data_IF_325969031947
#
_entry.id   IF_325969031947
#
_cell.length_a   1.000
_cell.length_b   1.000
_cell.length_c   1.000
_cell.angle_alpha   90.00
_cell.angle_beta   90.00
_cell.angle_gamma   90.00
#
_symmetry.space_group_name_H-M   'P 1'
#
loop_
_entity.id
_entity.type
_entity.pdbx_description
1 polymer ?
#
# COMPACT_ATOMS: atom_id res chain seq x y z
N UNK A 1 0.31 -35.21 10.80
CA UNK A 1 1.12 -34.06 11.90
C UNK A 1 -0.41 -33.31 11.28
N UNK A 2 -1.27 -32.84 12.18
CA UNK A 2 -2.08 -31.59 11.91
C UNK A 2 -2.06 -30.60 12.86
N UNK A 3 -1.37 -29.34 12.29
CA UNK A 3 -1.53 -28.08 12.78
C UNK A 3 -2.98 -28.14 12.02
N UNK A 4 -3.80 -27.89 13.03
CA UNK A 4 -4.99 -26.94 13.31
C UNK A 4 -4.62 -25.61 13.96
N UNK A 5 -3.96 -24.58 13.25
CA UNK A 5 -3.99 -23.43 13.55
C UNK A 5 -5.13 -22.92 13.42
N UNK A 6 -6.16 -22.70 14.56
CA UNK A 6 -7.54 -22.17 14.47
C UNK A 6 -7.50 -20.89 14.78
N UNK A 7 -6.72 -19.77 13.91
CA UNK A 7 -7.19 -18.85 14.43
C UNK A 7 -8.26 -18.57 12.89
N UNK A 8 -9.48 -17.54 13.14
CA UNK A 8 -10.68 -17.74 12.07
C UNK A 8 -10.52 -16.28 11.25
N UNK A 9 -9.01 -16.55 10.58
CA UNK A 9 -8.54 -15.59 9.18
C UNK A 9 -9.28 -15.99 8.12
N UNK A 10 -9.39 -15.04 7.10
CA UNK A 10 -9.30 -15.81 6.02
C UNK A 10 -8.02 -16.81 5.44
N UNK A 11 -8.46 -18.02 4.66
CA UNK A 11 -7.22 -18.67 4.25
C UNK A 11 -7.10 -17.96 2.93
N UNK A 12 -5.80 -17.26 2.85
CA UNK A 12 -5.20 -16.91 1.76
C UNK A 12 -5.72 -17.87 0.40
N UNK A 13 -4.88 -18.78 0.54
CA UNK A 13 -5.35 -19.60 -0.33
C UNK A 13 -6.37 -20.26 -1.27
N UNK A 14 -7.44 -20.42 -0.52
CA UNK A 14 -9.00 -20.07 -1.06
C UNK A 14 -9.13 -19.23 -1.54
N UNK A 15 -8.56 -17.77 -1.22
CA UNK A 15 -9.31 -16.28 -1.64
C UNK A 15 -8.19 -16.47 -3.44
N UNK A 16 -7.00 -16.51 -3.66
CA UNK A 16 -6.72 -16.77 -5.04
C UNK A 16 -7.46 -17.74 -5.81
N UNK A 17 -7.61 -19.19 -5.52
CA UNK A 17 -8.36 -19.96 -6.29
C UNK A 17 -9.95 -19.90 -6.16
N UNK A 18 -10.91 -18.85 -5.21
CA UNK A 18 -12.15 -18.58 -5.30
C UNK A 18 -12.35 -17.79 -6.44
N UNK A 19 -11.24 -16.81 -6.40
CA UNK A 19 -11.30 -15.32 -7.33
C UNK A 19 -11.34 -15.96 -9.24
N UNK A 20 -12.34 -15.43 -9.63
CA UNK A 20 -12.16 -15.50 -11.30
C UNK A 20 -11.27 -14.31 -11.40
N UNK A 21 -9.71 -14.76 -11.85
CA UNK A 21 -8.75 -13.73 -11.94
C UNK A 21 -8.95 -13.01 -13.28
N UNK A 22 -9.18 -14.08 -14.25
CA UNK A 22 -9.85 -13.86 -15.89
C UNK A 22 -10.99 -12.87 -16.12
N UNK A 23 -11.80 -12.33 -14.95
CA UNK A 23 -12.51 -12.08 -15.28
C UNK A 23 -12.59 -10.26 -14.45
N UNK A 24 -11.84 -10.30 -14.05
CA UNK A 24 -11.57 -8.77 -13.14
C UNK A 24 -10.22 -8.29 -14.13
N UNK A 25 -10.68 -6.75 -14.54
CA UNK A 25 -9.95 -6.36 -15.10
C UNK A 25 -8.25 -5.80 -14.63
N UNK A 26 -7.03 -5.52 -15.36
CA UNK A 26 -6.03 -5.69 -14.61
C UNK A 26 -5.12 -4.33 -15.89
N UNK A 27 -4.51 -3.82 -15.50
CA UNK A 27 -3.55 -2.74 -15.73
C UNK A 27 -3.26 -2.79 -17.39
N UNK A 28 -2.74 -4.13 -17.88
CA UNK A 28 -2.39 -4.41 -18.37
C UNK A 28 -3.04 -6.17 -19.33
N UNK A 29 -3.15 -5.62 -20.45
CA UNK A 29 -3.52 -6.81 -21.17
C UNK A 29 -2.95 -7.70 -21.51
N UNK A 30 -3.30 -9.18 -21.19
CA UNK A 30 -2.50 -10.84 -20.74
C UNK A 30 -1.91 -10.27 -19.20
N UNK A 31 -1.91 -9.79 -18.02
CA UNK A 31 -1.50 -9.61 -16.68
C UNK A 31 -2.47 -10.94 -16.27
N UNK A 32 -3.57 -11.37 -16.40
CA UNK A 32 -4.59 -12.11 -16.70
C UNK A 32 -4.00 -13.61 -17.44
N UNK A 33 -3.27 -14.88 -16.72
CA UNK A 33 -3.40 -15.35 -15.15
C UNK A 33 -2.30 -15.06 -14.03
N UNK A 34 -1.34 -14.09 -14.61
CA UNK A 34 -0.20 -13.60 -13.88
C UNK A 34 -0.52 -13.15 -12.26
N UNK A 35 -1.55 -12.79 -12.04
CA UNK A 35 -1.94 -12.25 -11.02
C UNK A 35 -1.76 -12.62 -9.60
N UNK A 36 -2.65 -14.35 -9.70
CA UNK A 36 -2.47 -15.26 -8.63
C UNK A 36 -0.82 -15.72 -8.12
N UNK A 37 -0.18 -15.35 -9.35
CA UNK A 37 1.12 -16.12 -9.58
C UNK A 37 2.06 -14.88 -8.48
N UNK A 38 1.77 -13.81 -8.79
CA UNK A 38 2.63 -12.74 -8.13
C UNK A 38 1.93 -12.47 -6.60
N UNK A 39 0.69 -12.86 -6.00
CA UNK A 39 -0.15 -13.11 -5.12
C UNK A 39 0.80 -13.97 -4.25
N UNK A 40 0.81 -15.29 -4.58
CA UNK A 40 1.50 -16.16 -3.96
C UNK A 40 3.29 -16.38 -3.60
N UNK A 41 3.90 -15.60 -4.84
CA UNK A 41 5.42 -15.03 -4.96
C UNK A 41 5.57 -14.38 -3.46
N UNK A 42 4.60 -13.59 -3.08
CA UNK A 42 4.73 -12.14 -1.55
C UNK A 42 4.87 -13.50 -0.42
N UNK A 43 4.85 -15.02 -0.77
CA UNK A 43 5.31 -15.77 0.59
C UNK A 43 6.25 -16.55 0.35
N UNK A 44 6.95 -16.45 -0.95
CA UNK A 44 8.31 -17.09 -1.09
C UNK A 44 9.34 -16.71 -0.10
N UNK A 45 10.19 -17.58 0.13
CA UNK A 45 11.14 -17.71 1.17
C UNK A 45 12.23 -17.00 0.52
N UNK A 46 12.67 -17.06 -0.65
CA UNK A 46 13.23 -15.78 -1.51
C UNK A 46 13.43 -14.39 -1.44
N UNK A 47 13.81 -13.46 -0.64
CA UNK A 47 13.56 -12.13 -0.76
C UNK A 47 13.47 -11.66 -2.45
N UNK A 48 14.38 -12.29 -3.08
CA UNK A 48 14.44 -11.29 -4.54
C UNK A 48 12.97 -11.66 -5.34
N UNK A 49 12.61 -12.53 -5.02
CA UNK A 49 11.10 -13.14 -5.51
C UNK A 49 10.24 -12.38 -4.65
N UNK A 50 10.10 -12.17 -3.52
CA UNK A 50 8.91 -10.88 -2.74
C UNK A 50 9.09 -9.81 -3.54
N UNK A 51 10.53 -9.41 -3.42
CA UNK A 51 10.83 -8.37 -4.05
C UNK A 51 10.35 -7.69 -5.76
N UNK A 52 10.28 -8.96 -6.23
CA UNK A 52 9.58 -8.76 -7.72
C UNK A 52 8.08 -8.91 -7.07
N UNK A 53 7.53 -9.47 -6.55
CA UNK A 53 6.19 -9.55 -6.23
C UNK A 53 5.85 -8.43 -5.68
N UNK A 54 6.23 -7.81 -5.45
CA UNK A 54 6.04 -6.74 -4.55
C UNK A 54 5.33 -5.32 -5.69
N UNK A 55 6.72 -5.45 -6.31
CA UNK A 55 6.84 -4.42 -7.14
C UNK A 55 6.10 -5.03 -8.38
N UNK A 56 5.85 -6.19 -8.81
CA UNK A 56 4.76 -6.36 -9.81
C UNK A 56 2.87 -6.15 -9.26
N UNK A 57 2.59 -6.20 -8.07
CA UNK A 57 1.94 -5.96 -7.53
C UNK A 57 1.32 -4.51 -7.29
N UNK A 58 1.99 -3.47 -7.22
CA UNK A 58 2.02 -2.02 -7.47
C UNK A 58 1.41 -1.73 -9.14
N UNK A 59 2.53 -2.23 -10.14
CA UNK A 59 1.72 -2.44 -11.34
C UNK A 59 1.24 -2.87 -12.07
N UNK A 60 0.48 -4.26 -11.13
CA UNK A 60 -0.43 -4.93 -12.42
C UNK A 60 -1.59 -4.37 -11.73
N UNK A 61 -1.89 -3.59 -10.23
CA UNK A 61 -2.88 -3.87 -9.97
C UNK A 61 -3.32 -2.36 -9.31
N UNK A 62 -2.81 -1.56 -9.37
CA UNK A 62 -2.41 0.25 -9.23
C UNK A 62 -1.45 0.99 -10.21
N UNK A 63 -1.35 0.55 -11.20
CA UNK A 63 -0.55 1.24 -12.06
C UNK A 63 -1.01 2.72 -12.32
N UNK A 64 -0.09 3.78 -11.99
CA UNK A 64 -0.69 5.12 -12.51
C UNK A 64 -1.72 6.02 -11.35
N UNK A 65 -1.78 5.29 -10.48
CA UNK A 65 -2.59 5.46 -9.26
C UNK A 65 -4.24 4.87 -9.50
N UNK A 66 -4.32 4.39 -10.71
CA UNK A 66 -5.65 4.09 -11.02
C UNK A 66 -6.08 2.45 -10.52
N UNK A 67 -6.87 2.61 -9.61
CA UNK A 67 -7.55 1.40 -9.24
C UNK A 67 -8.32 0.19 -10.46
N UNK A 68 -8.17 -1.09 -10.84
CA UNK A 68 -8.74 -1.75 -11.35
C UNK A 68 -9.42 -2.90 -10.34
N UNK A 69 -10.32 -3.52 -11.29
CA UNK A 69 -10.96 -5.30 -10.26
C UNK A 69 -10.31 -5.42 -9.92
N UNK A 70 -8.57 -6.10 -10.43
CA UNK A 70 -7.82 -6.52 -9.75
C UNK A 70 -7.72 -6.31 -8.25
N UNK A 71 -7.53 -4.73 -7.97
CA UNK A 71 -7.48 -4.36 -6.62
C UNK A 71 -8.08 -5.06 -5.35
N UNK A 72 -9.24 -4.85 -5.37
CA UNK A 72 -10.38 -5.51 -4.28
C UNK A 72 -9.54 -6.73 -3.84
N UNK A 73 -9.47 -7.93 -5.11
CA UNK A 73 -9.36 -8.99 -4.64
C UNK A 73 -7.67 -9.30 -3.95
N UNK A 74 -7.32 -8.63 -4.96
CA UNK A 74 -5.47 -8.77 -4.18
C UNK A 74 -5.03 -8.11 -2.67
N UNK A 75 -6.32 -7.31 -2.48
CA UNK A 75 -5.82 -6.54 -0.92
C UNK A 75 -6.51 -7.62 -0.04
N UNK A 76 -7.59 -8.03 -0.41
CA UNK A 76 -8.46 -9.39 0.33
C UNK A 76 -7.01 -10.41 0.42
N UNK A 77 -6.26 -10.23 -0.21
CA UNK A 77 -4.97 -11.79 0.08
C UNK A 77 -3.87 -11.20 0.71
N UNK A 78 -3.83 -9.78 0.56
CA UNK A 78 -2.86 -9.08 0.89
C UNK A 78 -2.75 -8.83 2.52
N UNK A 79 -3.71 -8.47 3.00
CA UNK A 79 -4.63 -8.71 3.89
C UNK A 79 -4.75 -10.00 5.30
N UNK A 80 -4.64 -11.20 4.48
CA UNK A 80 -4.97 -12.38 4.87
C UNK A 80 -3.34 -12.96 5.52
N UNK A 81 -2.24 -12.11 4.26
CA UNK A 81 -1.21 -12.48 4.52
C UNK A 81 -0.44 -12.07 5.41
N UNK A 82 -0.85 -10.80 5.94
CA UNK A 82 -0.17 -9.61 6.97
C UNK A 82 0.82 -10.38 8.14
N UNK A 83 -0.09 -11.68 9.16
CA UNK A 83 0.38 -11.93 10.23
C UNK A 83 1.45 -13.39 9.69
N UNK A 84 1.50 -13.35 8.30
CA UNK A 84 2.34 -14.70 7.87
C UNK A 84 3.89 -14.44 8.51
N UNK A 85 4.99 -15.07 8.98
CA UNK A 85 6.18 -15.41 9.22
C UNK A 85 6.50 -14.81 7.81
N UNK A 86 6.27 -15.27 6.96
CA UNK A 86 7.52 -14.63 5.90
C UNK A 86 7.50 -13.17 5.27
N UNK A 87 6.13 -12.31 5.88
CA UNK A 87 5.99 -11.46 5.97
C UNK A 87 6.91 -10.20 6.28
N UNK A 88 7.80 -10.86 7.63
CA UNK A 88 9.10 -10.17 7.85
C UNK A 88 10.05 -10.36 7.48
N UNK A 89 10.52 -11.21 6.19
CA UNK A 89 11.31 -11.02 5.56
C UNK A 89 11.76 -9.37 5.42
N UNK A 90 13.24 -8.83 5.47
CA UNK A 90 13.51 -7.69 5.12
C UNK A 90 14.38 -7.69 3.82
N UNK A 91 14.12 -6.72 3.17
CA UNK A 91 13.99 -6.31 1.87
C UNK A 91 14.21 -5.02 1.26
N UNK A 92 14.90 -4.17 0.69
CA UNK A 92 14.00 -3.08 -0.35
C UNK A 92 13.03 -3.63 -1.55
N UNK A 93 11.99 -2.49 -0.59
CA UNK A 93 10.21 -3.20 -1.42
C UNK A 93 10.02 -1.50 -2.01
N UNK A 94 9.38 -1.95 -3.37
CA UNK A 94 9.11 -0.72 -4.09
C UNK A 94 10.48 0.36 -4.25
N UNK A 95 9.88 1.69 -4.49
CA UNK A 95 11.48 2.91 -5.24
C UNK A 95 11.83 3.57 -4.26
N UNK A 96 11.74 3.39 -2.77
CA UNK A 96 11.74 4.14 -1.70
C UNK A 96 12.84 3.64 -0.91
N UNK A 97 13.89 2.86 -1.84
CA UNK A 97 15.20 2.38 -1.30
C UNK A 97 15.92 2.07 0.14
N UNK A 98 14.80 2.10 1.13
CA UNK A 98 14.25 1.88 2.43
C UNK A 98 14.44 0.29 2.71
N UNK A 99 15.33 -0.48 3.61
CA UNK A 99 15.62 -1.74 4.11
C UNK A 99 13.98 -1.93 5.14
N UNK A 100 12.98 -2.66 5.17
CA UNK A 100 11.80 -2.37 5.76
C UNK A 100 11.63 -4.21 5.95
N UNK A 101 10.81 -4.92 6.56
CA UNK A 101 9.96 -5.56 6.31
C UNK A 101 8.85 -5.81 5.46
N UNK A 102 9.09 -7.15 4.86
CA UNK A 102 7.87 -7.29 3.70
C UNK A 102 6.46 -6.65 3.93
N UNK A 103 5.73 -7.26 5.39
CA UNK A 103 4.88 -6.78 5.92
C UNK A 103 4.89 -5.12 6.31
N UNK A 104 5.75 -4.26 6.48
CA UNK A 104 5.61 -2.34 6.52
C UNK A 104 5.58 -2.17 4.73
N UNK A 105 5.67 -3.31 3.89
CA UNK A 105 5.36 -2.66 2.55
C UNK A 105 4.29 -2.93 2.26
N UNK A 106 3.92 -4.23 2.77
CA UNK A 106 2.23 -4.37 2.50
C UNK A 106 1.56 -3.50 2.56
N UNK A 107 1.76 -3.39 4.00
CA UNK A 107 0.86 -2.28 5.15
C UNK A 107 0.64 -0.63 4.34
N UNK A 108 2.07 -0.63 4.10
CA UNK A 108 2.49 0.78 3.29
C UNK A 108 1.20 0.59 1.65
N UNK A 109 0.95 -0.52 1.07
CA UNK A 109 0.44 -0.43 0.01
C UNK A 109 -1.09 -0.45 -0.22
N UNK A 110 -1.54 -1.31 1.43
CA UNK A 110 -2.85 -0.98 1.53
C UNK A 110 -3.45 0.32 2.09
N UNK A 111 -2.51 1.34 2.55
CA UNK A 111 -2.78 2.41 2.84
C UNK A 111 -2.69 3.44 1.02
N UNK A 112 -1.92 3.25 0.81
CA UNK A 112 -1.59 3.66 -0.75
C UNK A 112 -3.54 3.78 -1.44
N UNK A 113 -3.80 2.49 -1.58
CA UNK A 113 -4.52 1.78 -2.17
C UNK A 113 -5.89 2.96 -1.87
N UNK A 114 -6.11 2.45 0.21
CA UNK A 114 -6.82 3.50 0.55
C UNK A 114 -7.35 4.68 0.41
N UNK A 115 -5.94 5.28 0.38
CA UNK A 115 -5.73 6.70 -0.24
C UNK A 115 -6.40 7.02 -1.46
N UNK A 116 -5.62 6.64 -2.45
CA UNK A 116 -6.23 6.20 -4.20
C UNK A 116 -7.92 5.99 -4.30
N UNK A 117 -8.47 5.20 -3.27
CA UNK A 117 -9.79 5.23 -3.59
C UNK A 117 -10.89 6.33 -2.53
N UNK A 118 -10.25 7.06 -2.14
CA UNK A 118 -11.00 8.05 -1.22
C UNK A 118 -10.22 9.52 -1.48
N UNK A 119 -9.24 9.38 -2.22
CA UNK A 119 -8.86 11.23 -2.66
C UNK A 119 -10.18 11.94 -2.89
N UNK A 120 -10.64 12.09 -4.01
CA UNK A 120 -11.93 12.27 -4.15
C UNK A 120 -13.20 11.17 -4.74
N UNK A 121 -14.33 12.19 -4.71
CA UNK A 121 -15.41 11.36 -5.11
C UNK A 121 -15.73 10.09 -5.96
N UNK A 122 -14.93 10.76 -7.29
CA UNK A 122 -15.32 9.15 -8.04
C UNK A 122 -14.06 8.29 -7.91
N UNK A 123 -12.72 9.05 -7.09
CA UNK A 123 -11.78 7.81 -7.11
C UNK A 123 -11.13 7.76 -9.06
N UNK A 124 -9.69 7.33 -8.58
CA UNK A 124 -9.20 7.10 -10.16
C UNK A 124 -9.19 5.75 -10.43
N UNK A 125 -10.48 5.06 -11.07
CA UNK A 125 -10.65 4.33 -12.11
C UNK A 125 -12.18 4.10 -12.20
N UNK A 126 -12.54 2.83 -12.66
CA UNK A 126 -13.74 2.91 -12.59
C UNK A 126 -15.17 2.51 -11.53
N UNK A 127 -15.83 3.22 -11.43
CA UNK A 127 -16.76 3.58 -10.32
C UNK A 127 -16.90 1.91 -9.70
N UNK A 128 -17.29 1.04 -10.31
CA UNK A 128 -17.53 -0.02 -9.77
C UNK A 128 -16.00 -0.95 -9.19
N UNK A 129 -15.17 -0.43 -9.46
CA UNK A 129 -13.78 -1.11 -8.88
C UNK A 129 -13.33 -0.47 -8.05
N UNK A 130 -13.56 1.15 -7.26
CA UNK A 130 -13.21 2.04 -6.71
C UNK A 130 -14.05 1.70 -5.37
N UNK A 131 -15.43 1.21 -6.00
CA UNK A 131 -16.70 1.04 -5.02
C UNK A 131 -16.23 -0.22 -4.36
N UNK A 132 -15.63 -1.68 -5.19
CA UNK A 132 -15.06 -2.61 -4.44
C UNK A 132 -14.17 -2.51 -3.12
N UNK A 133 -13.37 -1.41 -4.17
CA UNK A 133 -11.97 -1.08 -3.03
C UNK A 133 -12.59 -0.45 -1.60
N UNK A 134 -13.52 0.63 -1.67
CA UNK A 134 -14.08 1.32 -0.92
C UNK A 134 -14.83 0.22 0.16
N UNK A 135 -15.48 -0.56 -0.07
CA UNK A 135 -15.81 -1.77 0.58
C UNK A 135 -15.13 -2.79 1.76
N UNK A 136 -14.02 -2.65 1.16
CA UNK A 136 -13.04 -3.37 1.92
C UNK A 136 -11.95 -2.67 3.17
N UNK A 137 -12.60 -1.07 3.05
CA UNK A 137 -11.86 -0.07 3.81
C UNK A 137 -11.76 -0.44 5.47
N UNK A 138 -12.73 -0.94 5.94
CA UNK A 138 -13.20 -1.62 7.44
C UNK A 138 -12.57 -2.83 7.76
N UNK A 139 -11.61 -3.80 6.60
CA UNK A 139 -10.90 -4.53 6.67
C UNK A 139 -9.79 -4.64 6.62
N UNK A 140 -9.24 -3.32 5.96
CA UNK A 140 -7.69 -2.45 5.98
C UNK A 140 -7.74 -1.81 7.46
N UNK A 141 -8.64 -1.33 7.56
CA UNK A 141 -8.73 -0.99 9.25
C UNK A 141 -8.13 -1.90 10.19
N UNK A 142 -9.07 -2.87 10.38
CA UNK A 142 -8.91 -3.67 11.07
C UNK A 142 -7.77 -5.01 11.08
N UNK A 143 -6.93 -5.15 10.04
CA UNK A 143 -6.10 -5.57 9.50
C UNK A 143 -4.79 -4.81 10.18
N UNK A 144 -4.51 -3.48 10.19
CA UNK A 144 -3.50 -2.71 10.63
C UNK A 144 -3.75 -2.51 11.85
N UNK A 145 -4.61 -2.56 12.46
CA UNK A 145 -4.64 -2.30 13.94
C UNK A 145 -3.84 -3.14 15.21
N UNK A 146 -3.39 -4.26 14.70
CA UNK A 146 -2.52 -4.83 15.40
C UNK A 146 -1.31 -4.51 15.62
N UNK A 147 -1.00 -3.50 14.53
CA UNK A 147 -0.01 -3.11 14.26
C UNK A 147 0.61 -1.89 14.98
N UNK A 148 -0.58 -0.69 14.60
CA UNK A 148 -0.36 0.05 15.51
C UNK A 148 0.54 0.82 16.48
N UNK A 149 1.18 -0.40 17.14
CA UNK A 149 1.91 -0.16 18.20
C UNK A 149 3.21 -0.56 18.34
N UNK A 150 3.18 -1.65 17.08
CA UNK A 150 4.21 -2.86 16.65
C UNK A 150 5.61 -2.06 17.23
N UNK A 151 6.56 -2.56 17.75
CA UNK A 151 8.15 -2.51 18.28
C UNK A 151 9.03 -1.90 17.16
N UNK A 152 8.73 -2.70 16.27
CA UNK A 152 9.19 -2.46 14.81
C UNK A 152 8.88 -0.73 14.33
N UNK A 153 8.99 0.15 14.13
CA UNK A 153 9.02 1.31 13.52
C UNK A 153 8.74 1.39 12.02
N UNK A 154 9.16 0.86 11.43
CA UNK A 154 9.00 0.61 9.85
C UNK A 154 7.35 0.26 9.78
N UNK A 155 7.44 -1.21 10.29
CA UNK A 155 5.63 -1.55 10.50
C UNK A 155 4.85 -0.62 10.89
N UNK A 156 5.16 -0.26 12.26
CA UNK A 156 3.92 0.99 13.25
C UNK A 156 3.88 2.00 12.08
N UNK A 157 4.63 2.61 11.57
CA UNK A 157 4.78 3.79 10.77
C UNK A 157 3.55 3.65 9.58
N UNK A 158 3.86 2.27 8.45
CA UNK A 158 3.25 1.97 7.80
C UNK A 158 1.40 1.44 8.07
N UNK A 159 1.81 1.09 9.03
CA UNK A 159 0.21 0.84 10.25
C UNK A 159 -0.47 1.75 10.14
N UNK A 160 0.03 2.75 10.82
CA UNK A 160 -0.29 3.94 11.20
C UNK A 160 -1.00 4.51 9.52
N UNK A 161 -0.43 4.66 8.93
CA UNK A 161 -0.55 5.20 6.95
C UNK A 161 -2.02 4.36 6.85
N UNK A 162 -1.58 2.92 7.04
CA UNK A 162 -2.86 2.45 5.98
C UNK A 162 -4.67 2.54 6.87
N UNK A 163 -4.64 2.59 8.47
CA UNK A 163 -5.31 3.40 9.40
C UNK A 163 -5.70 4.56 9.11
N UNK A 164 -5.02 5.21 8.86
CA UNK A 164 -5.34 6.52 8.50
C UNK A 164 -5.89 6.86 7.36
N UNK A 165 -5.43 6.30 6.55
CA UNK A 165 -6.16 6.29 4.90
C UNK A 165 -7.48 5.89 5.14
N UNK A 166 -8.09 4.72 5.73
CA UNK A 166 -9.37 4.56 5.53
C UNK A 166 -10.41 5.22 6.19
N UNK A 167 -9.76 6.32 7.41
CA UNK A 167 -10.60 7.11 7.99
C UNK A 167 -11.49 8.42 7.20
N UNK A 168 -11.05 8.20 5.73
CA UNK A 168 -12.06 9.41 4.67
C UNK A 168 -13.47 8.84 4.76
N UNK A 169 -13.99 7.27 5.05
CA UNK A 169 -14.61 6.77 5.30
C UNK A 169 -15.67 6.89 6.49
N UNK A 170 -16.84 7.20 6.17
CA UNK A 170 -17.38 8.01 7.19
C UNK A 170 -18.28 7.44 8.52
N UNK A 171 -18.27 5.53 8.01
CA UNK A 171 -18.16 4.73 9.01
C UNK A 171 -17.17 4.44 9.59
N UNK A 172 -15.55 4.40 9.42
CA UNK A 172 -15.09 4.70 10.21
C UNK A 172 -14.35 5.97 11.01
N UNK A 173 -14.81 7.44 10.40
CA UNK A 173 -14.36 8.21 11.41
C UNK A 173 -14.63 8.01 13.00
N UNK A 174 -15.67 7.41 13.57
CA UNK A 174 -15.28 7.24 14.73
C UNK A 174 -13.84 6.84 15.57
N UNK A 175 -13.26 6.52 14.61
CA UNK A 175 -11.68 5.92 15.28
C UNK A 175 -10.95 6.98 15.44
N UNK A 176 -11.22 8.79 14.54
CA UNK A 176 -10.52 9.36 14.49
C UNK A 176 -9.50 9.90 15.60
N UNK A 177 -10.64 9.97 17.04
CA UNK A 177 -9.81 10.55 17.86
C UNK A 177 -8.89 9.32 18.57
N UNK A 178 -8.86 8.45 18.26
CA UNK A 178 -7.77 7.36 18.82
C UNK A 178 -6.69 7.25 17.56
N UNK A 179 -6.63 7.61 16.70
CA UNK A 179 -5.77 7.66 15.52
C UNK A 179 -4.58 9.05 15.39
N UNK A 180 -5.13 10.20 15.63
CA UNK A 180 -4.83 11.49 16.24
C UNK A 180 -3.47 11.22 16.69
N UNK A 181 -3.20 11.32 17.91
CA UNK A 181 -2.32 10.52 18.66
C UNK A 181 -1.20 10.02 18.46
N UNK A 182 -1.29 8.77 17.68
CA UNK A 182 -0.46 7.98 16.96
C UNK A 182 -0.05 8.58 15.60
N UNK A 183 -0.91 9.14 14.82
CA UNK A 183 -0.29 10.28 13.57
C UNK A 183 0.50 11.28 14.12
N UNK A 184 0.13 11.73 14.91
CA UNK A 184 1.21 12.97 15.62
C UNK A 184 2.35 12.01 16.02
N UNK A 185 2.33 10.90 16.50
CA UNK A 185 3.77 10.64 17.21
C UNK A 185 4.58 9.77 16.12
N UNK A 186 4.11 9.38 15.34
CA UNK A 186 4.46 8.51 14.09
C UNK A 186 4.83 8.89 13.18
N UNK A 187 3.55 9.32 12.17
CA UNK A 187 3.96 9.89 11.10
C UNK A 187 4.76 11.21 10.37
N UNK A 188 4.40 12.59 11.61
CA UNK A 188 4.41 13.69 11.51
C UNK A 188 6.22 13.55 11.93
N UNK A 189 6.55 12.71 12.61
CA UNK A 189 7.99 12.44 13.02
C UNK A 189 8.78 11.37 11.97
N UNK A 190 7.98 10.86 11.21
CA UNK A 190 8.95 9.92 10.33
C UNK A 190 10.15 10.86 9.60
N UNK A 191 11.21 10.13 9.02
CA UNK A 191 12.06 10.08 8.15
C UNK A 191 11.21 10.25 6.93
N UNK A 192 10.58 9.55 6.80
CA UNK A 192 9.68 9.35 5.10
C UNK A 192 8.60 10.14 5.16
N UNK A 193 9.37 11.64 4.03
CA UNK A 193 8.81 12.94 3.60
C UNK A 193 6.88 12.66 3.70
N UNK A 194 6.86 11.47 2.60
CA UNK A 194 5.32 11.32 2.13
C UNK A 194 4.54 10.69 3.47
N UNK A 195 5.19 10.24 4.27
CA UNK A 195 4.54 10.00 5.68
C UNK A 195 4.09 11.49 6.24
N UNK A 196 5.30 12.55 6.72
CA UNK A 196 5.11 13.46 6.93
C UNK A 196 3.67 14.57 6.44
N UNK A 197 3.83 14.56 4.86
CA UNK A 197 2.61 15.12 4.24
C UNK A 197 1.77 14.47 4.55
N UNK A 198 1.38 12.78 4.21
CA UNK A 198 0.02 12.10 4.40
C UNK A 198 -0.31 12.73 5.88
N UNK A 199 0.03 12.43 6.80
CA UNK A 199 -0.07 13.00 8.59
C UNK A 199 -0.65 14.18 8.57
N UNK A 200 -0.19 15.29 7.79
CA UNK A 200 -0.77 17.08 8.25
C UNK A 200 -2.02 16.61 7.10
N UNK A 201 -2.04 16.37 5.93
CA UNK A 201 -3.20 15.73 5.34
C UNK A 201 -4.31 15.36 5.98
N UNK A 202 -4.14 14.14 6.89
CA UNK A 202 -5.35 13.75 7.85
C UNK A 202 -5.59 14.62 8.69
N UNK A 203 -4.90 15.12 9.39
CA UNK A 203 -5.56 15.92 10.26
C UNK A 203 -5.91 17.32 10.26
N UNK A 204 -5.79 17.97 8.73
CA UNK A 204 -6.21 19.03 8.33
C UNK A 204 -7.69 18.45 7.76
N UNK A 205 -8.12 17.52 6.99
CA UNK A 205 -8.59 16.70 6.68
C UNK A 205 -10.10 16.48 7.81
N UNK A 206 -9.78 15.94 9.39
CA UNK A 206 -10.31 15.78 10.60
C UNK A 206 -10.49 16.68 11.40
N UNK A 207 -10.13 18.16 10.90
CA UNK A 207 -10.13 19.23 11.49
C UNK A 207 -9.71 19.36 12.83
N UNK A 208 -8.52 19.03 12.52
CA UNK A 208 -7.55 18.83 13.71
C UNK A 208 -6.47 19.41 13.56
N UNK A 209 -5.61 20.51 14.44
CA UNK A 209 -4.73 21.45 13.77
C UNK A 209 -3.45 20.68 13.88
N UNK A 210 -2.39 20.49 12.08
CA UNK A 210 -1.75 20.08 11.84
C UNK A 210 -0.55 19.89 12.35
N UNK A 211 -0.22 21.31 13.18
CA UNK A 211 1.39 22.01 13.45
C UNK A 211 2.18 22.69 12.13
N UNK A 212 3.23 22.72 12.36
CA UNK A 212 4.11 23.52 11.45
C UNK A 212 4.88 22.90 10.02
N UNK A 213 4.05 23.26 8.78
CA UNK A 213 4.50 22.17 7.35
C UNK A 213 6.28 22.19 7.95
N UNK A 214 6.42 21.02 7.19
CA UNK A 214 7.86 20.70 7.07
C UNK A 214 7.93 20.97 5.66
N UNK A 215 9.29 21.46 6.25
CA UNK A 215 10.12 22.38 5.05
C UNK A 215 10.18 22.13 3.88
N UNK A 216 9.80 22.63 2.50
CA UNK A 216 9.95 22.13 1.24
C UNK A 216 10.89 21.97 1.02
N UNK A 217 12.08 22.60 1.47
CA UNK A 217 13.54 22.67 1.57
C UNK A 217 14.12 21.31 1.61
N UNK A 218 14.11 20.75 2.87
CA UNK A 218 14.32 19.00 3.30
C UNK A 218 13.62 18.10 2.02
N UNK A 219 14.32 18.28 0.84
CA UNK A 219 14.39 17.30 -0.50
C UNK A 219 15.18 16.03 0.41
N UNK A 220 14.70 14.89 0.57
CA UNK A 220 15.90 13.63 0.51
C UNK A 220 17.17 14.07 -0.32
N UNK A 221 18.01 12.97 -0.27
CA UNK A 221 18.58 13.41 -1.64
C UNK A 221 18.07 13.27 -3.15
N UNK A 222 18.20 14.42 -3.95
CA UNK A 222 17.77 14.45 -4.76
C UNK A 222 18.96 12.95 -5.88
N UNK A 223 17.47 12.66 -6.71
CA UNK A 223 18.22 11.43 -7.52
C UNK A 223 19.22 12.67 -8.69
N UNK A 224 20.70 12.07 -8.27
CA UNK A 224 21.58 12.94 -8.68
C UNK A 224 21.05 13.22 -9.97
N UNK A 225 21.63 14.93 -10.48
CA UNK A 225 22.18 15.31 -11.58
C UNK A 225 23.17 13.46 -12.21
N UNK A 226 22.54 12.82 -13.40
CA UNK A 226 23.37 12.04 -14.41
C UNK A 226 23.20 13.04 -15.44
N UNK A 227 22.97 13.88 -15.83
CA UNK A 227 23.84 14.22 -17.26
C UNK A 227 23.02 13.35 -18.42
N UNK A 228 21.76 13.80 -18.45
CA UNK A 228 21.32 12.64 -20.29
C UNK A 228 22.66 12.83 -21.17
N UNK A 229 23.83 11.66 -21.35
CA UNK A 229 24.31 11.97 -22.15
C UNK A 229 23.69 10.94 -23.43
N UNK A 230 22.96 11.81 -23.82
CA UNK A 230 22.69 11.13 -25.23
C UNK A 230 21.96 11.77 -26.38
N UNK A 231 22.40 12.84 -27.35
CA UNK A 231 22.69 13.29 -27.87
C UNK A 231 21.90 13.13 -29.17
N UNK A 232 20.63 14.19 -28.89
CA UNK A 232 19.57 14.26 -30.04
C UNK A 232 21.08 15.15 -31.07
N UNK A 233 21.19 14.57 -32.40
CA UNK A 233 21.77 15.07 -33.16
C UNK A 233 20.84 15.47 -34.41
N UNK A 234 20.48 16.99 -34.19
CA UNK A 234 19.76 17.59 -35.17
C UNK A 234 20.14 18.03 -36.15
N UNK A 235 20.25 17.00 -37.50
CA UNK A 235 20.80 17.21 -38.59
C UNK A 235 19.68 16.22 -40.03
N UNK A 236 18.69 17.35 -40.55
CA UNK A 236 18.09 16.74 -41.23
C UNK A 236 18.51 16.37 -42.42
N UNK A 237 17.53 15.06 -43.43
CA UNK A 237 18.18 14.50 -44.26
C UNK A 237 17.93 15.95 -45.71
N UNK A 238 19.27 15.45 -46.67
CA UNK A 238 18.70 16.48 -47.75
C UNK A 238 18.10 14.89 -49.20
#
# INVERSE_FOLDING_TARGET
MTINDGNGGIDPWALLLETDWSSVEHCCPNTAPATPVILAELLDDDEDVQRTAVRNLGQVVTHQNSIYGAAAPAACFVIAILGHSRTMTLGVYFHEERLRPLRAALLQWLGDLAYDATYDEDGPGEPDDVTAVRAILPLIYEAARPYLIDANLLIREAAVHAAAMTLAAPELAIHIPKLVPLVRSTLSASEYRVYRYLAKRCLVTWGVEPGPLPDPRISGPEPMDRPWAGGYSDDPPF
#
